data_IF_016172473619
#
_entry.id   IF_016172473619
#
_cell.length_a   1.000
_cell.length_b   1.000
_cell.length_c   1.000
_cell.angle_alpha   90.00
_cell.angle_beta   90.00
_cell.angle_gamma   90.00
#
_symmetry.space_group_name_H-M   'P 1'
#
loop_
_entity.id
_entity.type
_entity.pdbx_description
1 polymer ?
#
# COMPACT_ATOMS: atom_id res chain seq x y z
N UNK A 1 63.31 59.02 -66.05
CA UNK A 1 64.01 58.03 -65.65
C UNK A 1 63.32 58.28 -64.04
N UNK A 2 62.68 57.35 -63.44
CA UNK A 2 61.92 57.40 -62.25
C UNK A 2 62.60 57.95 -61.42
N UNK A 3 63.40 58.42 -60.30
CA UNK A 3 64.15 58.90 -59.56
C UNK A 3 63.78 58.17 -57.81
N UNK A 4 63.05 57.12 -58.20
CA UNK A 4 63.04 56.33 -57.08
C UNK A 4 63.90 55.11 -56.79
N UNK A 5 64.64 54.89 -57.10
CA UNK A 5 65.72 53.72 -57.30
C UNK A 5 66.49 54.15 -56.02
N UNK A 6 66.31 53.25 -54.71
CA UNK A 6 67.57 52.92 -53.58
C UNK A 6 67.28 54.27 -52.68
N UNK A 7 65.75 54.66 -52.58
CA UNK A 7 65.37 55.46 -51.62
C UNK A 7 65.43 54.60 -50.26
N UNK A 8 65.73 54.94 -49.30
CA UNK A 8 65.48 54.17 -47.94
C UNK A 8 64.71 55.27 -47.33
N UNK A 9 63.73 54.68 -46.92
CA UNK A 9 62.50 55.15 -45.45
C UNK A 9 62.75 54.76 -44.51
N UNK A 10 62.69 55.82 -42.98
CA UNK A 10 61.71 55.47 -42.37
C UNK A 10 60.91 55.65 -41.11
N UNK A 11 60.69 55.21 -40.45
CA UNK A 11 58.59 54.57 -40.27
C UNK A 11 58.77 55.12 -38.66
N UNK A 12 57.79 55.61 -37.85
CA UNK A 12 57.68 55.83 -37.06
C UNK A 12 55.77 55.84 -36.60
N UNK A 13 55.28 55.47 -35.83
CA UNK A 13 54.12 54.93 -35.37
C UNK A 13 53.65 55.42 -34.05
N UNK A 14 52.41 56.14 -33.96
CA UNK A 14 51.25 56.32 -32.41
C UNK A 14 50.07 56.10 -32.68
N UNK A 15 49.03 55.82 -31.59
CA UNK A 15 47.93 56.20 -31.34
C UNK A 15 47.35 58.09 -31.60
N UNK A 16 48.46 58.70 -30.92
CA UNK A 16 48.00 60.28 -31.43
C UNK A 16 48.74 60.85 -32.65
N UNK A 17 48.52 62.01 -32.70
CA UNK A 17 48.30 62.81 -34.19
C UNK A 17 50.02 63.30 -34.09
N UNK A 18 50.95 63.52 -33.32
CA UNK A 18 51.92 64.26 -33.33
C UNK A 18 53.24 63.37 -33.55
N UNK A 19 54.07 62.94 -34.35
CA UNK A 19 55.36 62.87 -34.46
C UNK A 19 56.13 62.47 -33.61
N UNK A 20 56.28 63.78 -33.14
CA UNK A 20 57.25 64.15 -32.12
C UNK A 20 57.57 62.91 -31.23
N UNK A 21 56.25 62.59 -30.52
CA UNK A 21 55.98 61.29 -29.78
C UNK A 21 55.57 60.30 -30.06
N UNK A 22 55.83 59.96 -31.60
CA UNK A 22 56.11 58.59 -32.05
C UNK A 22 56.83 57.72 -31.66
N UNK A 23 56.35 56.38 -31.74
CA UNK A 23 57.26 55.46 -31.82
C UNK A 23 58.30 55.00 -32.52
N UNK A 24 59.13 55.10 -32.83
CA UNK A 24 59.92 54.19 -34.06
C UNK A 24 59.84 53.05 -34.44
N UNK A 25 59.52 52.21 -35.61
CA UNK A 25 59.37 50.93 -36.33
C UNK A 25 60.78 50.02 -35.93
N UNK A 26 61.70 50.67 -35.41
CA UNK A 26 62.88 50.25 -35.74
C UNK A 26 63.78 49.62 -36.75
N UNK A 27 63.45 49.91 -37.83
CA UNK A 27 63.98 49.48 -39.00
C UNK A 27 63.47 50.32 -40.41
N UNK A 28 64.20 50.48 -40.84
CA UNK A 28 64.93 51.54 -42.46
C UNK A 28 64.16 50.19 -43.48
N UNK A 29 63.26 50.57 -44.67
CA UNK A 29 62.72 49.90 -45.87
C UNK A 29 62.95 50.18 -47.21
N UNK A 30 63.45 49.65 -48.04
CA UNK A 30 63.91 50.45 -49.64
C UNK A 30 62.39 50.61 -50.24
N UNK A 31 62.42 51.56 -50.94
CA UNK A 31 60.72 51.75 -51.80
C UNK A 31 60.54 50.84 -52.39
N UNK A 32 59.33 50.45 -52.35
CA UNK A 32 58.54 49.37 -52.98
C UNK A 32 58.29 48.27 -52.28
N UNK A 33 59.07 47.74 -51.18
CA UNK A 33 59.30 47.21 -49.99
C UNK A 33 58.02 47.10 -48.87
N UNK A 34 57.22 45.93 -48.33
CA UNK A 34 56.55 45.64 -47.58
C UNK A 34 56.82 45.88 -45.95
N UNK A 35 56.32 46.82 -45.21
CA UNK A 35 56.62 47.18 -43.89
C UNK A 35 55.65 46.44 -42.84
N UNK A 36 56.13 45.68 -41.67
CA UNK A 36 55.54 45.04 -41.24
C UNK A 36 55.50 45.47 -39.54
N UNK A 37 54.62 46.53 -38.83
CA UNK A 37 54.66 46.94 -37.62
C UNK A 37 54.32 45.92 -36.96
N UNK A 38 54.84 45.35 -35.66
CA UNK A 38 54.28 44.43 -34.75
C UNK A 38 53.91 44.83 -33.30
N UNK A 39 53.42 44.14 -32.81
CA UNK A 39 53.00 44.05 -31.22
C UNK A 39 51.82 45.43 -30.52
N UNK A 40 51.05 45.42 -31.92
CA UNK A 40 50.49 46.22 -32.14
C UNK A 40 48.69 46.41 -31.22
N UNK A 41 48.54 46.98 -30.26
CA UNK A 41 47.09 46.74 -29.70
C UNK A 41 45.97 46.56 -30.80
N UNK A 42 45.06 45.86 -30.49
CA UNK A 42 43.83 45.45 -30.97
C UNK A 42 42.89 46.90 -31.08
N UNK A 43 42.12 46.78 -31.81
CA UNK A 43 40.99 47.79 -32.28
C UNK A 43 41.21 48.88 -32.00
N UNK A 44 42.60 49.42 -32.26
CA UNK A 44 43.18 50.53 -31.91
C UNK A 44 43.63 51.50 -33.79
N UNK A 45 43.51 53.10 -33.23
CA UNK A 45 43.91 54.12 -34.29
C UNK A 45 45.45 53.90 -34.14
N UNK A 46 46.16 53.75 -35.53
CA UNK A 46 47.60 54.40 -35.34
C UNK A 46 47.79 54.94 -36.70
N UNK A 47 48.75 55.82 -36.11
CA UNK A 47 49.19 57.21 -37.06
C UNK A 47 50.86 56.79 -37.57
N UNK A 48 50.38 56.63 -38.98
CA UNK A 48 52.02 56.37 -39.43
C UNK A 48 52.63 57.31 -40.21
N UNK A 49 53.97 57.87 -40.03
CA UNK A 49 54.39 58.49 -40.68
C UNK A 49 55.94 58.25 -41.30
N UNK A 50 56.02 58.60 -42.43
CA UNK A 50 57.56 58.03 -43.15
C UNK A 50 58.47 59.48 -43.20
N UNK A 51 59.50 59.24 -43.26
CA UNK A 51 60.40 60.37 -43.41
C UNK A 51 62.11 59.36 -44.98
N UNK A 52 62.17 60.50 -45.58
CA UNK A 52 63.67 59.53 -46.30
C UNK A 52 64.52 59.51 -45.70
N UNK A 53 65.37 58.63 -45.68
CA UNK A 53 66.81 58.62 -45.22
C UNK A 53 68.16 59.08 -45.69
N UNK A 54 68.75 59.59 -44.95
CA UNK A 54 69.65 60.41 -45.99
C UNK A 54 70.97 59.67 -46.59
N UNK A 55 71.45 60.02 -47.76
CA UNK A 55 72.29 59.72 -48.48
C UNK A 55 73.96 59.96 -47.77
N UNK A 56 75.10 59.93 -47.89
CA UNK A 56 75.79 60.09 -47.10
C UNK A 56 76.50 61.54 -47.61
N UNK A 57 76.50 61.87 -46.98
CA UNK A 57 76.58 63.80 -46.94
C UNK A 57 75.86 64.35 -46.93
N UNK A 58 73.97 63.94 -46.56
CA UNK A 58 72.98 64.82 -46.14
C UNK A 58 72.36 64.57 -44.54
N UNK A 59 71.31 65.04 -44.29
CA UNK A 59 70.59 65.02 -43.65
C UNK A 59 69.04 64.60 -43.81
N UNK A 60 68.49 63.57 -42.86
CA UNK A 60 67.55 62.98 -43.19
C UNK A 60 65.92 64.14 -43.05
N UNK A 61 65.21 63.71 -44.11
CA UNK A 61 64.10 64.54 -44.39
C UNK A 61 63.41 65.09 -43.25
N UNK A 62 62.57 65.68 -43.14
CA UNK A 62 61.48 66.00 -41.90
C UNK A 62 60.70 64.65 -42.39
N UNK A 63 60.07 64.50 -41.08
CA UNK A 63 58.99 63.46 -41.29
C UNK A 63 57.68 63.81 -41.91
N UNK A 64 56.94 62.83 -42.99
CA UNK A 64 55.69 63.81 -43.85
C UNK A 64 55.18 64.55 -42.79
N UNK A 65 54.50 65.55 -43.74
CA UNK A 65 53.50 66.43 -42.78
C UNK A 65 51.82 65.61 -42.64
N UNK A 66 51.91 64.88 -43.35
CA UNK A 66 50.38 63.93 -43.19
C UNK A 66 50.47 62.48 -42.85
N UNK A 67 50.26 61.83 -42.21
CA UNK A 67 50.14 60.64 -41.75
C UNK A 67 48.96 59.67 -41.95
N UNK A 68 49.53 58.38 -42.44
CA UNK A 68 48.39 56.96 -42.55
C UNK A 68 47.56 56.96 -41.31
N UNK A 69 46.67 57.09 -41.32
CA UNK A 69 45.70 56.34 -40.46
C UNK A 69 45.71 54.56 -40.53
N UNK A 70 45.90 53.95 -39.82
CA UNK A 70 45.52 52.23 -39.84
C UNK A 70 44.38 52.15 -38.33
N UNK A 71 43.35 51.59 -38.57
CA UNK A 71 42.87 50.71 -37.34
C UNK A 71 43.02 49.01 -37.27
N UNK A 72 43.84 49.24 -36.26
CA UNK A 72 43.69 47.02 -36.12
C UNK A 72 42.83 46.72 -35.94
N UNK A 73 42.66 45.26 -36.32
CA UNK A 73 41.12 44.26 -36.11
C UNK A 73 41.38 44.29 -34.80
N UNK A 74 39.53 43.61 -34.70
CA UNK A 74 39.35 43.26 -33.41
C UNK A 74 39.93 41.73 -32.90
N UNK A 75 40.23 41.43 -32.13
CA UNK A 75 40.31 39.62 -31.84
C UNK A 75 39.51 38.60 -31.52
N UNK A 76 39.00 38.00 -32.82
CA UNK A 76 37.89 36.72 -32.72
C UNK A 76 38.58 35.73 -31.26
N UNK A 77 37.88 35.85 -30.55
CA UNK A 77 37.43 35.08 -29.47
C UNK A 77 38.02 33.19 -30.04
N UNK A 78 38.91 33.01 -28.72
CA UNK A 78 39.76 31.59 -28.99
C UNK A 78 39.68 30.64 -27.39
N UNK A 79 39.01 30.55 -26.96
CA UNK A 79 38.00 30.18 -25.56
C UNK A 79 37.09 29.15 -26.12
N UNK A 80 36.66 28.60 -25.44
CA UNK A 80 35.40 27.51 -25.51
C UNK A 80 34.35 27.62 -24.08
N UNK A 81 33.35 26.84 -24.65
CA UNK A 81 31.91 26.92 -24.06
C UNK A 81 31.85 25.55 -23.45
N UNK A 82 31.58 25.25 -22.17
CA UNK A 82 31.41 23.71 -21.38
C UNK A 82 30.14 23.54 -20.86
N UNK A 83 29.11 23.10 -20.84
CA UNK A 83 27.65 23.22 -19.90
C UNK A 83 28.14 21.79 -18.68
N UNK A 84 27.80 22.15 -17.52
CA UNK A 84 28.28 21.46 -16.13
C UNK A 84 26.74 21.59 -16.12
N UNK A 85 26.37 20.14 -15.24
CA UNK A 85 25.28 19.34 -14.72
C UNK A 85 25.01 18.58 -15.25
N UNK A 86 23.47 18.30 -14.87
CA UNK A 86 22.67 16.58 -15.39
C UNK A 86 21.53 17.58 -16.32
N UNK A 87 21.68 16.60 -17.83
CA UNK A 87 20.56 17.05 -19.07
C UNK A 87 19.45 16.48 -18.69
N UNK A 88 18.85 16.77 -17.28
CA UNK A 88 17.80 16.40 -16.77
C UNK A 88 16.76 17.49 -16.56
N UNK A 89 15.39 17.60 -16.26
CA UNK A 89 14.44 18.51 -16.37
C UNK A 89 14.47 18.61 -14.67
N UNK A 90 14.61 20.21 -14.55
CA UNK A 90 14.57 20.18 -12.66
C UNK A 90 15.67 20.56 -12.31
N UNK A 91 16.83 20.06 -12.89
CA UNK A 91 18.14 20.32 -12.62
C UNK A 91 18.81 21.55 -13.00
N UNK A 92 19.39 22.02 -12.31
CA UNK A 92 20.16 23.74 -12.78
C UNK A 92 21.50 22.99 -13.82
N UNK A 93 21.76 23.64 -14.98
CA UNK A 93 22.17 23.39 -15.79
C UNK A 93 23.35 25.39 -15.94
N UNK A 94 25.10 24.68 -15.92
CA UNK A 94 25.44 26.13 -15.67
C UNK A 94 26.77 26.12 -16.73
N UNK A 95 26.33 26.77 -17.93
CA UNK A 95 27.74 27.40 -19.05
C UNK A 95 28.61 27.59 -18.13
N UNK A 96 29.82 27.31 -18.76
CA UNK A 96 31.08 27.88 -18.49
C UNK A 96 31.75 28.51 -19.74
N UNK A 97 32.09 29.60 -19.67
CA UNK A 97 33.35 29.98 -20.65
C UNK A 97 34.69 29.48 -20.22
N UNK A 98 35.24 28.80 -20.99
CA UNK A 98 37.29 28.44 -20.68
C UNK A 98 37.92 29.84 -21.38
N UNK A 99 38.33 30.77 -20.76
CA UNK A 99 38.88 32.23 -21.26
C UNK A 99 40.83 31.15 -21.98
N UNK A 100 40.72 32.29 -23.40
CA UNK A 100 42.62 31.88 -23.82
C UNK A 100 43.20 32.72 -23.67
N UNK A 101 44.55 32.42 -23.54
CA UNK A 101 45.58 32.98 -23.53
C UNK A 101 45.45 34.10 -24.37
N UNK A 102 46.04 35.08 -24.84
CA UNK A 102 46.63 36.17 -26.19
C UNK A 102 47.87 36.93 -26.30
N UNK A 103 48.44 36.97 -27.18
CA UNK A 103 49.04 37.84 -27.22
C UNK A 103 49.08 38.97 -28.65
N UNK A 104 49.07 40.01 -28.09
CA UNK A 104 48.96 41.18 -26.99
C UNK A 104 48.21 40.69 -25.67
N UNK A 105 48.50 40.90 -24.60
CA UNK A 105 47.71 40.55 -23.82
C UNK A 105 46.29 41.05 -23.74
N UNK A 106 45.25 40.39 -23.22
CA UNK A 106 43.73 41.01 -23.67
C UNK A 106 42.48 39.65 -22.19
N UNK A 107 42.13 40.25 -22.09
CA UNK A 107 40.36 39.43 -21.47
C UNK A 107 39.74 39.67 -21.99
N UNK A 108 38.94 38.36 -22.50
CA UNK A 108 37.32 37.95 -23.08
C UNK A 108 36.67 37.88 -22.45
N UNK A 109 36.56 37.66 -20.98
CA UNK A 109 35.52 37.82 -19.82
C UNK A 109 34.09 38.68 -19.57
N UNK A 110 34.12 39.51 -20.75
CA UNK A 110 32.98 40.69 -20.61
C UNK A 110 31.85 40.22 -21.63
N UNK A 111 31.51 38.96 -21.80
CA UNK A 111 30.39 38.46 -22.67
C UNK A 111 29.47 38.31 -22.17
N UNK A 112 28.42 37.95 -22.55
CA UNK A 112 26.87 38.02 -22.44
C UNK A 112 26.36 36.38 -22.96
N UNK A 113 25.47 35.80 -21.61
CA UNK A 113 24.61 34.93 -21.80
C UNK A 113 23.47 34.67 -22.88
N UNK A 114 23.04 33.92 -23.82
CA UNK A 114 21.88 33.57 -24.08
C UNK A 114 21.47 31.74 -24.39
N UNK A 115 20.87 31.38 -23.87
CA UNK A 115 20.24 29.99 -23.89
C UNK A 115 19.04 29.88 -25.01
N UNK A 116 19.60 28.65 -25.92
CA UNK A 116 18.58 28.46 -26.50
C UNK A 116 17.57 26.73 -26.51
N UNK A 117 16.73 26.64 -27.38
CA UNK A 117 15.98 25.42 -27.13
C UNK A 117 15.67 24.51 -28.84
N UNK A 118 16.20 23.51 -29.27
CA UNK A 118 16.53 22.41 -29.88
C UNK A 118 14.29 22.88 -30.37
N UNK A 119 14.09 23.39 -31.77
CA UNK A 119 12.86 23.20 -32.15
C UNK A 119 12.39 21.40 -32.71
N UNK A 120 11.41 21.36 -33.38
CA UNK A 120 10.90 19.85 -34.04
C UNK A 120 12.02 20.43 -35.83
N UNK A 121 12.07 21.20 -36.09
CA UNK A 121 13.14 21.24 -37.30
C UNK A 121 14.49 20.76 -36.91
N UNK A 122 14.99 20.87 -36.09
CA UNK A 122 16.12 20.71 -35.37
C UNK A 122 16.70 22.13 -35.17
N UNK A 123 16.17 23.40 -35.31
CA UNK A 123 17.13 24.68 -35.08
C UNK A 123 17.07 24.87 -33.63
N UNK A 124 17.57 26.36 -33.74
CA UNK A 124 17.33 26.68 -31.97
C UNK A 124 16.66 28.04 -32.04
N UNK A 125 15.56 27.71 -31.05
CA UNK A 125 14.57 29.00 -30.45
C UNK A 125 15.05 29.57 -28.79
N UNK A 126 14.96 31.18 -29.02
CA UNK A 126 15.61 31.65 -28.23
C UNK A 126 14.68 31.42 -27.05
N UNK A 127 15.23 31.15 -25.74
CA UNK A 127 14.93 31.42 -24.59
C UNK A 127 14.69 32.50 -23.83
N UNK A 128 13.53 33.15 -23.72
CA UNK A 128 13.72 34.29 -23.57
C UNK A 128 14.25 34.96 -21.81
N UNK A 129 14.42 34.07 -21.17
CA UNK A 129 14.62 33.95 -19.56
C UNK A 129 15.70 33.33 -19.40
N UNK A 130 16.44 32.70 -20.46
CA UNK A 130 18.04 32.04 -20.49
C UNK A 130 19.09 33.06 -20.46
N UNK A 131 19.17 34.39 -20.49
CA UNK A 131 20.55 35.16 -20.27
C UNK A 131 21.35 35.30 -19.36
N UNK A 132 21.34 33.95 -18.32
CA UNK A 132 22.34 33.98 -17.37
C UNK A 132 23.14 32.81 -17.74
N UNK A 133 24.36 32.66 -17.52
CA UNK A 133 25.09 31.27 -17.55
C UNK A 133 24.78 30.17 -16.71
N UNK A 134 23.61 30.19 -15.45
CA UNK A 134 22.90 29.13 -15.18
C UNK A 134 21.01 29.18 -15.97
N UNK A 135 20.83 27.97 -16.18
CA UNK A 135 19.57 27.71 -16.88
C UNK A 135 18.98 26.76 -16.38
N UNK A 136 17.53 26.34 -15.51
CA UNK A 136 17.03 25.32 -15.76
C UNK A 136 15.91 24.53 -16.48
N UNK A 137 16.04 23.33 -16.77
CA UNK A 137 15.53 23.14 -17.96
C UNK A 137 14.29 22.64 -17.44
N UNK A 138 13.12 22.93 -18.02
CA UNK A 138 11.54 22.52 -18.09
C UNK A 138 10.92 21.41 -18.25
N UNK A 139 9.51 21.51 -18.12
CA UNK A 139 8.97 20.57 -18.96
C UNK A 139 9.18 20.26 -20.78
N UNK A 140 8.76 22.03 -20.94
CA UNK A 140 9.25 22.05 -22.51
C UNK A 140 10.51 21.90 -23.44
N UNK A 141 11.43 21.55 -22.44
CA UNK A 141 12.91 21.15 -22.77
C UNK A 141 12.66 19.62 -22.77
N UNK A 142 12.37 18.91 -22.24
CA UNK A 142 12.36 17.11 -22.34
C UNK A 142 12.00 16.68 -23.78
N UNK A 143 13.00 15.95 -24.27
CA UNK A 143 13.48 15.61 -25.29
C UNK A 143 13.89 16.70 -26.24
N UNK A 144 14.51 17.33 -25.96
CA UNK A 144 14.77 18.96 -27.05
C UNK A 144 16.61 18.94 -26.00
N UNK A 145 17.61 19.22 -27.30
CA UNK A 145 18.79 20.31 -26.72
C UNK A 145 18.72 21.18 -26.66
N UNK A 146 19.59 21.64 -25.42
CA UNK A 146 19.85 23.00 -25.28
C UNK A 146 20.87 23.69 -25.60
N UNK A 147 20.80 24.80 -26.19
CA UNK A 147 22.28 25.43 -26.66
C UNK A 147 22.67 26.58 -25.89
N UNK A 148 23.77 26.79 -25.13
CA UNK A 148 24.19 28.02 -24.20
C UNK A 148 25.19 28.52 -25.19
N UNK A 149 24.60 30.02 -25.21
CA UNK A 149 25.78 30.52 -26.45
C UNK A 149 26.57 31.73 -25.82
N UNK A 150 27.74 31.79 -25.99
CA UNK A 150 28.72 33.19 -24.69
C UNK A 150 29.11 34.05 -26.10
N UNK A 151 28.66 35.15 -26.02
CA UNK A 151 28.79 36.71 -27.24
C UNK A 151 29.35 37.60 -26.61
N UNK A 152 30.78 38.33 -27.37
CA UNK A 152 31.28 39.24 -27.17
C UNK A 152 30.28 40.29 -27.34
N UNK A 153 30.32 41.43 -26.35
CA UNK A 153 30.29 42.85 -26.55
C UNK A 153 30.07 43.55 -28.20
N UNK A 154 29.60 44.26 -28.56
CA UNK A 154 30.42 44.98 -29.80
C UNK A 154 31.34 46.02 -29.19
N UNK A 155 30.87 46.62 -27.98
CA UNK A 155 32.06 47.53 -27.40
C UNK A 155 33.28 46.89 -26.72
N UNK A 156 33.66 45.70 -27.05
CA UNK A 156 35.03 45.12 -26.41
C UNK A 156 35.78 44.88 -28.17
N UNK A 157 37.01 44.87 -27.11
CA UNK A 157 38.42 44.74 -28.37
C UNK A 157 38.36 43.47 -29.09
N UNK A 158 37.62 42.19 -28.15
CA UNK A 158 37.42 41.43 -28.54
C UNK A 158 35.59 41.48 -29.83
N UNK A 159 35.88 39.89 -30.68
CA UNK A 159 34.69 39.58 -31.00
C UNK A 159 34.21 38.14 -31.41
N UNK A 160 33.40 38.11 -31.83
CA UNK A 160 32.78 36.45 -32.23
C UNK A 160 31.99 35.87 -31.11
N UNK A 161 31.03 34.50 -31.14
CA UNK A 161 30.99 33.71 -30.18
C UNK A 161 31.05 32.27 -30.20
N UNK A 162 30.93 31.64 -28.78
CA UNK A 162 31.07 30.51 -28.67
C UNK A 162 29.91 29.90 -28.13
N UNK A 163 29.68 28.59 -28.08
CA UNK A 163 28.66 27.31 -27.95
C UNK A 163 28.94 26.40 -27.33
N UNK A 164 27.93 25.57 -26.77
CA UNK A 164 27.85 24.11 -26.32
C UNK A 164 26.46 23.96 -26.41
N UNK A 165 26.20 22.28 -26.39
CA UNK A 165 25.21 22.11 -26.52
C UNK A 165 24.95 20.75 -25.81
N UNK A 166 23.62 20.70 -24.83
CA UNK A 166 23.76 19.07 -24.02
C UNK A 166 23.27 18.41 -25.27
N UNK A 167 23.21 16.74 -24.28
CA UNK A 167 22.50 15.82 -25.18
C UNK A 167 20.72 16.22 -24.89
N UNK A 168 19.85 15.15 -25.63
CA UNK A 168 18.21 15.73 -25.62
C UNK A 168 18.21 15.46 -23.65
N UNK A 169 17.33 16.68 -23.35
CA UNK A 169 16.81 16.51 -21.86
C UNK A 169 15.81 15.57 -21.57
N UNK A 170 16.21 15.05 -20.20
CA UNK A 170 15.85 13.90 -19.69
C UNK A 170 14.28 13.85 -18.67
N UNK A 171 13.37 12.96 -18.54
CA UNK A 171 12.39 13.31 -17.52
C UNK A 171 13.13 13.32 -16.33
N UNK A 172 12.49 13.90 -14.90
CA UNK A 172 13.51 13.63 -14.03
C UNK A 172 13.11 12.01 -13.26
N UNK A 173 13.44 11.95 -12.71
CA UNK A 173 13.49 10.08 -11.36
C UNK A 173 11.79 10.53 -10.73
N UNK A 174 10.68 9.84 -10.68
CA UNK A 174 9.76 9.88 -10.09
C UNK A 174 10.12 9.61 -8.48
N UNK A 175 10.04 10.10 -7.29
CA UNK A 175 10.40 9.76 -6.21
C UNK A 175 9.11 9.02 -5.96
N UNK A 176 9.72 7.43 -5.27
CA UNK A 176 9.10 6.13 -5.18
C UNK A 176 7.82 6.52 -3.83
N UNK A 177 6.96 6.06 -4.28
CA UNK A 177 5.97 6.00 -3.14
C UNK A 177 6.64 5.31 -1.89
N UNK A 178 5.99 5.58 -0.36
CA UNK A 178 6.27 4.82 0.39
C UNK A 178 5.16 4.38 1.14
N UNK A 179 5.55 3.09 1.82
CA UNK A 179 4.24 2.20 2.24
C UNK A 179 4.82 2.48 3.92
N UNK A 180 3.71 3.26 4.67
CA UNK A 180 4.06 2.67 5.77
C UNK A 180 3.37 2.00 6.82
N UNK A 181 2.34 1.39 6.58
CA UNK A 181 1.77 0.44 7.33
C UNK A 181 0.94 -0.56 5.97
N UNK A 182 1.04 -2.13 6.15
CA UNK A 182 0.18 -2.64 5.56
C UNK A 182 -0.14 -3.73 6.34
N UNK A 183 -1.63 -4.13 6.57
CA UNK A 183 -2.70 -5.26 7.44
C UNK A 183 -3.91 -5.35 7.02
N UNK A 184 -3.95 -6.55 7.75
CA UNK A 184 -5.64 -7.18 7.79
C UNK A 184 -6.19 -5.92 8.96
N UNK A 185 -7.63 -5.75 8.14
CA UNK A 185 -8.74 -4.84 8.54
C UNK A 185 -9.67 -5.32 9.61
N UNK A 186 -10.17 -4.77 9.29
CA UNK A 186 -11.82 -5.42 10.10
C UNK A 186 -12.65 -6.30 9.12
N UNK A 187 -13.51 -7.40 9.88
CA UNK A 187 -14.28 -7.80 8.56
C UNK A 187 -15.52 -7.30 8.17
N UNK A 188 -16.02 -7.66 7.11
CA UNK A 188 -17.18 -6.92 6.39
C UNK A 188 -18.36 -7.86 7.15
N UNK A 189 -19.79 -7.19 6.66
CA UNK A 189 -20.77 -7.69 7.17
C UNK A 189 -21.10 -9.43 7.01
N UNK A 190 -20.26 -9.34 5.21
CA UNK A 190 -20.19 -10.59 4.80
C UNK A 190 -19.25 -11.50 5.32
N UNK A 191 -18.51 -11.26 6.67
CA UNK A 191 -17.50 -11.77 6.87
C UNK A 191 -16.46 -12.10 6.22
N UNK A 192 -16.31 -11.82 4.94
CA UNK A 192 -14.96 -11.36 4.29
C UNK A 192 -14.00 -10.63 5.35
N UNK A 193 -12.24 -10.78 4.92
CA UNK A 193 -11.18 -10.20 5.67
C UNK A 193 -11.07 -8.57 4.72
N UNK A 194 -10.38 -7.39 4.94
CA UNK A 194 -10.07 -6.39 4.44
C UNK A 194 -8.53 -6.43 4.88
N UNK A 195 -8.41 -5.45 4.23
CA UNK A 195 -6.81 -5.13 4.34
C UNK A 195 -6.97 -3.62 4.62
N UNK A 196 -5.46 -3.23 5.91
CA UNK A 196 -5.90 -1.91 5.89
C UNK A 196 -4.27 -1.11 5.42
N UNK A 197 -3.97 -0.28 4.64
CA UNK A 197 -2.47 0.58 4.56
C UNK A 197 -2.75 1.92 4.34
N UNK A 198 -1.01 2.15 4.59
CA UNK A 198 -1.02 3.97 5.01
C UNK A 198 0.40 4.08 4.34
N UNK A 199 -0.07 5.43 3.43
CA UNK A 199 1.38 5.74 2.70
C UNK A 199 1.51 7.28 3.62
N UNK A 200 3.17 7.26 3.21
CA UNK A 200 3.76 8.94 3.47
C UNK A 200 3.08 10.01 2.74
N UNK A 201 2.37 9.46 1.41
CA UNK A 201 1.98 10.53 0.29
C UNK A 201 0.77 9.77 -0.85
N UNK A 202 0.15 10.21 -0.92
CA UNK A 202 -1.18 9.36 -1.91
C UNK A 202 -1.15 10.32 -3.17
N UNK A 203 -0.53 11.40 -3.41
CA UNK A 203 -0.25 11.71 -4.57
C UNK A 203 0.08 11.06 -6.25
N UNK A 204 -0.31 10.87 -6.88
CA UNK A 204 -0.19 10.44 -8.06
C UNK A 204 0.01 8.90 -7.78
N UNK A 205 -0.14 8.12 -6.71
CA UNK A 205 0.18 7.01 -6.74
C UNK A 205 -0.95 6.05 -6.50
N UNK A 206 -0.92 5.23 -7.42
CA UNK A 206 -1.29 4.20 -7.95
C UNK A 206 -0.77 2.20 -6.78
N UNK A 207 -1.63 1.61 -6.67
CA UNK A 207 -1.64 0.38 -5.81
C UNK A 207 -2.78 -0.70 -6.85
N UNK A 208 -2.47 -1.96 -6.33
CA UNK A 208 -2.62 -3.16 -6.60
C UNK A 208 -2.38 -4.50 -5.90
N UNK A 209 -3.63 -4.65 -5.26
CA UNK A 209 -3.54 -6.33 -4.08
C UNK A 209 -3.61 -7.13 -4.52
N UNK A 210 -2.50 -8.08 -4.53
CA UNK A 210 -3.02 -9.51 -4.85
C UNK A 210 -2.04 -10.32 -4.22
N UNK A 211 -2.58 -12.12 -4.22
CA UNK A 211 -2.00 -13.44 -3.63
C UNK A 211 -0.74 -12.99 -3.27
N UNK A 212 -0.20 -13.27 -2.90
CA UNK A 212 1.74 -13.42 -2.89
C UNK A 212 2.03 -14.52 -3.81
N UNK A 213 1.44 -15.52 -4.21
CA UNK A 213 1.62 -16.36 -5.03
C UNK A 213 1.50 -15.77 -6.59
N UNK A 214 0.55 -15.25 -6.77
CA UNK A 214 0.23 -14.38 -8.63
C UNK A 214 1.51 -13.76 -8.46
N UNK A 215 1.77 -13.69 -9.91
CA UNK A 215 3.10 -13.22 -10.52
C UNK A 215 3.01 -11.22 -10.12
N UNK A 216 4.51 -11.40 -9.50
CA UNK A 216 4.53 -9.83 -9.22
C UNK A 216 4.33 -9.05 -10.57
N UNK A 217 3.81 -7.60 -10.56
CA UNK A 217 3.67 -6.77 -11.70
C UNK A 217 5.17 -6.32 -12.19
N UNK A 218 4.91 -6.51 -13.67
CA UNK A 218 6.47 -5.86 -14.08
C UNK A 218 6.11 -4.59 -14.22
N UNK A 219 7.73 -3.19 -14.14
CA UNK A 219 7.92 -2.38 -14.03
C UNK A 219 8.19 -1.75 -15.53
N UNK A 220 6.86 -0.99 -16.18
CA UNK A 220 7.04 -0.71 -17.51
C UNK A 220 7.55 0.73 -17.58
N UNK A 221 8.32 0.44 -18.85
CA UNK A 221 8.57 1.74 -19.43
C UNK A 221 7.46 2.52 -20.28
N UNK A 222 7.17 3.67 -19.57
CA UNK A 222 5.69 4.25 -20.09
C UNK A 222 4.61 3.82 -19.92
N UNK A 223 4.33 3.71 -18.80
CA UNK A 223 2.77 3.53 -17.70
C UNK A 223 2.24 4.89 -17.71
N UNK A 224 0.85 4.90 -18.76
CA UNK A 224 0.18 5.70 -18.60
C UNK A 224 -0.97 5.63 -17.24
N UNK A 225 -1.45 6.42 -16.84
CA UNK A 225 -3.01 6.19 -16.20
C UNK A 225 -3.69 5.48 -16.68
N UNK A 226 -4.41 5.37 -17.95
CA UNK A 226 -4.46 4.67 -18.79
C UNK A 226 -4.52 2.97 -18.84
N UNK A 227 -3.19 3.02 -19.02
CA UNK A 227 -2.81 1.41 -19.32
C UNK A 227 -2.77 0.78 -18.08
N UNK A 228 -2.62 1.30 -16.57
CA UNK A 228 -2.38 1.79 -14.93
C UNK A 228 -3.94 0.59 -14.90
N UNK A 229 -4.60 1.30 -15.29
CA UNK A 229 -6.31 0.99 -15.40
C UNK A 229 -6.41 -0.28 -16.21
N UNK A 230 -5.74 -0.57 -16.87
CA UNK A 230 -6.18 -1.90 -17.83
C UNK A 230 -5.32 -2.85 -17.04
N UNK A 231 -4.10 -2.37 -16.69
CA UNK A 231 -3.82 -2.84 -15.79
C UNK A 231 -4.21 -3.66 -14.54
N UNK A 232 -5.69 -3.32 -14.94
CA UNK A 232 -5.98 -3.40 -12.71
C UNK A 232 -5.24 -2.77 -11.81
N UNK A 233 -4.47 -2.25 -11.38
CA UNK A 233 -4.59 -0.90 -10.94
C UNK A 233 -4.84 0.10 -10.23
N UNK A 234 -5.52 0.38 -9.06
CA UNK A 234 -6.63 1.38 -8.47
C UNK A 234 -6.06 2.65 -7.96
N UNK A 235 -6.33 3.94 -8.44
CA UNK A 235 -5.44 5.15 -7.96
C UNK A 235 -5.89 5.23 -6.57
N UNK A 236 -5.29 5.55 -5.57
CA UNK A 236 -5.06 6.39 -4.36
C UNK A 236 -5.80 7.37 -4.27
N UNK A 237 -7.01 7.27 -3.33
CA UNK A 237 -7.40 8.68 -2.94
C UNK A 237 -7.56 9.20 -1.74
N UNK A 238 -6.81 8.72 -0.96
CA UNK A 238 -6.42 8.91 0.73
C UNK A 238 -4.91 8.05 1.50
N UNK A 239 -4.24 8.60 2.12
CA UNK A 239 -2.97 8.62 2.70
C UNK A 239 -3.45 7.19 3.55
N UNK A 240 -4.69 6.91 3.81
CA UNK A 240 -5.25 5.62 4.85
C UNK A 240 -6.57 5.13 3.72
N UNK A 241 -5.99 3.59 3.65
CA UNK A 241 -7.24 2.82 2.65
C UNK A 241 -7.46 1.94 3.15
N UNK A 242 -8.77 0.90 2.98
CA UNK A 242 -9.35 -0.08 3.22
C UNK A 242 -9.35 -0.93 1.46
N UNK A 243 -9.22 -2.08 1.42
CA UNK A 243 -9.58 -2.99 0.63
C UNK A 243 -9.92 -4.33 1.25
N UNK A 244 -11.52 -4.66 0.68
CA UNK A 244 -11.98 -5.86 0.79
C UNK A 244 -11.89 -6.91 0.22
N UNK A 245 -11.07 -6.23 -1.61
CA UNK A 245 -11.05 -7.44 -2.72
C UNK A 245 -9.56 -7.28 -3.55
N UNK A 246 -9.16 -8.03 -4.11
CA UNK A 246 -7.90 -7.75 -4.74
C UNK A 246 -8.29 -7.22 -6.08
N UNK A 247 -6.90 -6.73 -6.80
CA UNK A 247 -7.24 -5.95 -7.96
C UNK A 247 -8.22 -6.63 -9.33
N UNK A 248 -8.46 -7.93 -8.86
CA UNK A 248 -9.44 -8.53 -10.05
C UNK A 248 -10.87 -8.36 -9.68
N UNK A 249 -11.14 -7.82 -8.15
CA UNK A 249 -12.19 -7.94 -7.89
C UNK A 249 -12.79 -8.95 -6.85
N UNK A 250 -11.82 -9.96 -6.44
CA UNK A 250 -12.51 -11.12 -5.83
C UNK A 250 -11.78 -10.93 -4.49
N UNK A 251 -13.51 -10.95 -3.96
CA UNK A 251 -13.01 -11.44 -2.12
C UNK A 251 -11.91 -11.87 -1.58
N UNK A 252 -11.42 -11.12 -0.29
CA UNK A 252 -10.03 -11.72 0.19
C UNK A 252 -9.95 -12.74 0.71
N UNK A 253 -9.62 -13.69 0.99
CA UNK A 253 -9.61 -15.50 1.66
C UNK A 253 -8.91 -14.93 3.11
N UNK A 254 -9.05 -15.73 4.32
CA UNK A 254 -8.38 -15.97 5.20
C UNK A 254 -7.39 -17.40 5.04
N UNK A 255 -6.39 -16.57 6.08
CA UNK A 255 -5.04 -18.14 6.07
C UNK A 255 -4.42 -17.34 4.78
N UNK A 256 -4.31 -16.52 4.23
CA UNK A 256 -3.52 -16.11 2.68
C UNK A 256 -2.78 -14.93 2.66
N UNK A 257 -1.85 -15.10 2.64
CA UNK A 257 -0.51 -14.11 2.28
C UNK A 257 -1.33 -13.14 1.23
N UNK A 258 -1.08 -11.71 1.34
CA UNK A 258 -1.02 -10.74 -0.13
C UNK A 258 0.37 -9.75 0.11
N UNK A 259 0.08 -8.77 -1.25
CA UNK A 259 0.95 -8.27 -1.08
C UNK A 259 0.41 -7.15 -1.90
N UNK A 260 0.89 -5.78 -1.18
CA UNK A 260 0.39 -4.23 -1.71
C UNK A 260 1.42 -3.99 -2.65
N UNK A 261 1.25 -3.88 -3.71
CA UNK A 261 1.91 -3.03 -4.75
C UNK A 261 1.76 -1.49 -4.90
N UNK A 262 3.03 -0.82 -4.79
CA UNK A 262 2.71 0.98 -5.10
C UNK A 262 3.53 1.44 -6.12
N UNK A 263 3.08 2.51 -6.92
CA UNK A 263 3.43 2.86 -8.03
C UNK A 263 3.27 4.34 -8.37
N UNK A 264 3.40 5.06 -8.91
CA UNK A 264 3.70 6.54 -9.54
C UNK A 264 3.97 6.48 -11.63
N UNK A 265 2.62 6.49 -12.23
CA UNK A 265 2.82 6.09 -13.52
C UNK A 265 4.13 7.67 -14.13
N UNK A 266 4.19 7.44 -15.15
CA UNK A 266 5.01 8.19 -16.10
C UNK A 266 4.17 9.46 -16.40
N UNK A 267 4.61 11.09 -15.56
CA UNK A 267 3.92 12.35 -16.31
C UNK A 267 5.11 12.99 -17.31
N UNK A 268 4.11 14.68 -17.59
CA UNK A 268 4.99 15.50 -18.27
C UNK A 268 6.61 15.48 -17.87
N UNK A 269 6.70 15.58 -16.86
CA UNK A 269 8.20 15.97 -16.02
C UNK A 269 8.72 14.75 -15.50
N UNK A 270 7.95 13.85 -15.39
CA UNK A 270 8.79 12.62 -14.19
C UNK A 270 8.70 11.17 -14.90
N UNK A 271 9.44 10.66 -15.12
CA UNK A 271 9.72 9.00 -15.22
C UNK A 271 8.69 8.34 -14.39
N UNK A 272 8.49 7.26 -14.56
CA UNK A 272 7.77 6.39 -13.90
C UNK A 272 8.37 5.71 -12.68
N UNK A 273 8.01 5.53 -11.37
CA UNK A 273 9.06 5.15 -10.77
C UNK A 273 9.07 3.73 -10.23
N UNK A 274 9.90 3.16 -9.28
CA UNK A 274 9.87 1.94 -8.83
C UNK A 274 8.76 1.78 -8.42
N UNK A 275 8.35 0.11 -8.26
CA UNK A 275 7.37 -0.42 -8.10
C UNK A 275 7.68 -0.77 -6.43
N UNK A 276 6.86 -0.12 -5.40
CA UNK A 276 7.48 -0.80 -4.20
C UNK A 276 6.62 -1.78 -3.50
N UNK A 277 6.58 -2.20 -2.96
CA UNK A 277 5.89 -3.70 -2.42
C UNK A 277 5.81 -3.70 -0.35
N UNK A 278 4.63 -4.15 -0.16
CA UNK A 278 4.93 -4.52 1.31
C UNK A 278 3.61 -5.92 1.57
N UNK A 279 4.22 -6.74 2.40
CA UNK A 279 3.04 -8.06 2.29
C UNK A 279 2.78 -8.25 3.84
N UNK A 280 1.44 -8.89 3.93
CA UNK A 280 0.63 -9.14 4.87
C UNK A 280 0.25 -10.15 5.14
N UNK A 281 0.39 -11.10 5.95
CA UNK A 281 -0.79 -12.32 6.21
C UNK A 281 -2.04 -11.62 6.77
N UNK A 282 -3.56 -12.34 6.26
CA UNK A 282 -4.50 -12.12 5.99
C UNK A 282 -4.59 -13.39 6.79
N UNK A 283 -5.11 -13.46 8.77
CA UNK A 283 -5.18 -14.88 9.23
C UNK A 283 -6.69 -15.06 9.05
N UNK A 284 -7.31 -15.19 10.35
CA UNK A 284 -8.54 -15.67 10.74
C UNK A 284 -9.90 -14.80 9.96
N UNK A 285 -11.06 -14.81 9.70
CA UNK A 285 -11.95 -14.14 9.49
C UNK A 285 -13.00 -14.57 11.44
N UNK A 286 -13.38 -13.27 11.75
CA UNK A 286 -14.06 -13.75 13.14
C UNK A 286 -15.56 -14.88 12.69
N UNK A 287 -15.71 -15.54 13.65
CA UNK A 287 -16.85 -16.67 13.98
C UNK A 287 -17.96 -15.85 14.38
N UNK A 288 -19.72 -15.86 13.41
CA UNK A 288 -20.44 -15.47 13.99
C UNK A 288 -21.23 -16.60 13.55
N UNK A 289 -22.39 -16.07 14.64
CA UNK A 289 -23.61 -17.00 15.13
C UNK A 289 -24.33 -16.87 16.73
N UNK A 290 -24.92 -17.47 16.38
CA UNK A 290 -26.02 -17.63 18.12
C UNK A 290 -25.68 -19.32 18.11
N UNK A 291 -25.86 -20.50 19.27
CA UNK A 291 -26.19 -21.26 19.20
C UNK A 291 -27.59 -21.50 20.31
N UNK A 292 -28.26 -22.17 19.35
CA UNK A 292 -29.52 -22.71 20.02
C UNK A 292 -29.94 -24.14 20.51
N UNK A 293 -30.57 -24.13 21.97
CA UNK A 293 -30.83 -25.57 22.75
C UNK A 293 -31.91 -25.90 22.38
N UNK A 294 -32.58 -27.10 22.10
CA UNK A 294 -33.48 -27.71 22.12
C UNK A 294 -33.68 -29.20 22.82
N UNK A 295 -34.15 -29.17 24.01
CA UNK A 295 -34.56 -30.35 24.63
C UNK A 295 -35.72 -30.95 23.69
N UNK A 296 -35.13 -32.25 23.14
CA UNK A 296 -35.98 -32.87 22.22
C UNK A 296 -35.41 -34.71 22.50
N UNK A 297 -36.77 -35.08 21.55
CA UNK A 297 -36.87 -36.60 21.85
C UNK A 297 -36.10 -37.21 20.51
N UNK A 298 -35.66 -38.50 20.64
CA UNK A 298 -35.10 -39.10 19.62
C UNK A 298 -34.75 -38.44 17.92
N UNK A 299 -33.48 -38.16 17.73
CA UNK A 299 -33.40 -37.27 16.94
C UNK A 299 -33.14 -37.96 15.37
N UNK A 300 -33.99 -37.89 14.46
CA UNK A 300 -33.79 -38.69 13.47
C UNK A 300 -32.93 -37.69 12.13
N UNK A 301 -31.81 -38.52 11.44
CA UNK A 301 -30.77 -37.29 10.57
C UNK A 301 -31.96 -38.38 9.23
N UNK A 302 -32.15 -37.30 8.02
CA UNK A 302 -32.37 -37.02 6.85
C UNK A 302 -31.25 -37.51 6.00
N UNK A 303 -31.00 -37.86 4.48
CA UNK A 303 -29.87 -38.16 3.72
C UNK A 303 -29.67 -37.03 3.30
N UNK A 304 -30.35 -35.94 3.37
CA UNK A 304 -30.14 -34.16 3.47
C UNK A 304 -29.26 -33.76 4.68
N UNK A 305 -29.10 -34.37 5.13
CA UNK A 305 -28.60 -33.44 6.89
C UNK A 305 -29.59 -32.61 7.63
N UNK A 306 -30.97 -32.83 6.82
CA UNK A 306 -32.09 -32.38 7.61
C UNK A 306 -31.86 -33.18 8.91
N UNK A 307 -32.26 -32.43 10.10
CA UNK A 307 -32.71 -33.12 11.24
C UNK A 307 -34.12 -32.61 11.44
N UNK A 308 -35.08 -33.75 12.35
CA UNK A 308 -36.65 -34.23 12.85
C UNK A 308 -36.34 -34.45 14.15
N UNK A 309 -37.18 -33.85 14.56
CA UNK A 309 -37.41 -34.23 16.11
C UNK A 309 -38.66 -33.71 17.28
N UNK A 310 -38.60 -34.26 18.10
CA UNK A 310 -40.16 -34.30 18.72
C UNK A 310 -39.46 -33.12 20.23
N UNK A 311 -39.83 -31.61 19.90
CA UNK A 311 -39.74 -31.16 21.30
C UNK A 311 -40.14 -31.24 22.46
N UNK A 312 -39.67 -31.44 23.74
CA UNK A 312 -40.16 -31.40 25.06
C UNK A 312 -39.76 -30.43 25.92
N UNK A 313 -40.42 -30.06 27.02
CA UNK A 313 -40.06 -29.33 27.64
C UNK A 313 -38.61 -28.95 28.19
N UNK A 314 -38.21 -30.20 29.28
CA UNK A 314 -37.12 -30.27 29.80
C UNK A 314 -36.30 -31.39 29.56
N UNK A 315 -34.90 -31.19 29.49
CA UNK A 315 -34.52 -32.40 29.23
C UNK A 315 -34.01 -33.67 30.38
N UNK A 316 -34.26 -34.78 29.86
CA UNK A 316 -34.76 -36.22 30.13
C UNK A 316 -33.39 -36.73 30.21
N UNK A 317 -33.35 -37.84 30.81
CA UNK A 317 -32.54 -39.14 30.71
C UNK A 317 -33.07 -39.93 30.10
N UNK A 318 -32.08 -40.26 29.16
CA UNK A 318 -33.00 -41.40 27.77
C UNK A 318 -33.22 -40.41 26.27
N UNK A 319 -33.42 -39.16 26.22
CA UNK A 319 -33.74 -38.43 25.54
C UNK A 319 -32.42 -37.32 25.06
N UNK A 320 -32.86 -36.38 24.30
CA UNK A 320 -31.88 -35.39 24.04
C UNK A 320 -31.69 -34.20 23.71
N UNK A 321 -30.66 -33.75 23.59
CA UNK A 321 -30.87 -32.39 23.36
C UNK A 321 -30.09 -31.80 22.08
N UNK A 322 -30.81 -30.99 21.16
CA UNK A 322 -30.12 -30.71 19.94
C UNK A 322 -29.42 -28.83 20.23
N UNK A 323 -28.22 -28.73 19.75
CA UNK A 323 -27.64 -27.79 19.29
C UNK A 323 -27.68 -27.17 17.66
N UNK A 324 -28.10 -26.10 17.55
CA UNK A 324 -28.49 -25.87 15.89
C UNK A 324 -27.35 -24.34 15.63
N UNK A 325 -26.95 -24.18 15.35
CA UNK A 325 -26.35 -22.74 14.88
C UNK A 325 -27.16 -22.22 14.18
N UNK A 326 -27.41 -21.00 14.32
CA UNK A 326 -28.29 -19.79 13.93
C UNK A 326 -27.43 -18.82 13.64
N UNK A 327 -27.86 -18.27 12.22
CA UNK A 327 -27.47 -16.92 11.91
C UNK A 327 -25.69 -17.42 11.86
N UNK A 328 -25.31 -18.21 11.91
CA UNK A 328 -23.71 -18.41 11.28
C UNK A 328 -23.25 -18.23 10.20
N UNK A 329 -21.96 -17.47 10.17
CA UNK A 329 -21.11 -17.18 9.04
C UNK A 329 -20.65 -18.50 8.51
N UNK A 330 -20.28 -19.49 9.03
CA UNK A 330 -19.93 -20.38 8.29
C UNK A 330 -20.33 -21.82 9.59
N UNK A 331 -20.29 -23.15 9.16
CA UNK A 331 -20.44 -23.95 10.08
C UNK A 331 -19.23 -25.08 10.19
N UNK A 332 -17.61 -24.40 9.84
CA UNK A 332 -16.83 -25.14 9.82
C UNK A 332 -15.88 -24.76 11.12
N UNK A 333 -16.31 -25.66 12.20
CA UNK A 333 -16.02 -25.85 13.38
C UNK A 333 -15.68 -27.36 14.51
N UNK A 334 -15.74 -27.62 15.60
CA UNK A 334 -16.12 -28.56 16.52
C UNK A 334 -16.88 -28.48 17.63
N UNK A 335 -17.82 -29.33 17.70
CA UNK A 335 -18.98 -28.76 18.90
C UNK A 335 -18.44 -29.29 19.66
N UNK A 336 -18.48 -29.18 21.45
CA UNK A 336 -17.93 -29.56 22.44
C UNK A 336 -19.53 -29.92 22.77
N UNK A 337 -19.49 -30.57 24.11
CA UNK A 337 -20.97 -30.28 25.03
C UNK A 337 -20.18 -30.54 26.89
N UNK A 338 -21.25 -30.00 27.47
CA UNK A 338 -20.60 -29.88 28.99
C UNK A 338 -21.44 -30.16 30.05
N UNK A 339 -21.71 -30.71 30.50
CA UNK A 339 -22.28 -30.59 32.14
C UNK A 339 -22.07 -30.17 33.62
N UNK A 340 -22.96 -29.23 34.29
CA UNK A 340 -22.36 -28.73 35.39
C UNK A 340 -21.41 -29.26 36.21
N UNK A 341 -20.37 -29.16 36.52
CA UNK A 341 -19.66 -29.71 38.02
C UNK A 341 -20.46 -30.03 38.92
N UNK A 342 -21.06 -29.42 39.58
CA UNK A 342 -22.14 -29.27 40.71
C UNK A 342 -24.14 -29.94 40.08
N UNK A 343 -24.76 -30.27 41.13
CA UNK A 343 -25.81 -30.68 41.01
C UNK A 343 -26.79 -29.53 40.84
N UNK A 344 -27.88 -29.15 40.66
CA UNK A 344 -29.12 -28.42 40.21
C UNK A 344 -29.38 -27.83 42.13
N UNK A 345 -29.03 -28.97 43.01
CA UNK A 345 -29.51 -28.81 44.13
C UNK A 345 -31.44 -29.42 43.99
N UNK A 346 -31.45 -29.52 45.42
CA UNK A 346 -33.31 -29.99 45.58
C UNK A 346 -34.17 -29.06 45.05
N UNK A 347 -34.68 -29.84 43.89
CA UNK A 347 -35.93 -28.67 42.70
C UNK A 347 -35.27 -27.88 41.93
N UNK A 348 -33.70 -27.63 41.76
CA UNK A 348 -33.79 -27.18 40.78
C UNK A 348 -32.73 -25.54 41.51
N UNK A 349 -32.70 -25.47 43.13
CA UNK A 349 -32.15 -24.53 43.67
C UNK A 349 -31.18 -23.88 43.87
N UNK A 350 -30.37 -24.11 43.24
CA UNK A 350 -29.05 -23.95 42.58
C UNK A 350 -29.18 -23.42 40.98
N UNK A 351 -28.81 -22.35 40.70
CA UNK A 351 -29.31 -21.90 39.17
C UNK A 351 -27.68 -22.03 38.18
N UNK A 352 -28.18 -22.43 37.19
CA UNK A 352 -27.13 -22.65 35.60
C UNK A 352 -25.87 -21.96 36.38
N UNK A 353 -24.55 -22.69 36.24
CA UNK A 353 -23.17 -21.66 35.78
C UNK A 353 -23.12 -21.10 34.94
N UNK A 354 -22.58 -19.67 34.93
CA UNK A 354 -22.45 -18.70 33.93
C UNK A 354 -21.75 -19.35 32.78
N UNK A 355 -21.97 -19.01 31.57
CA UNK A 355 -21.89 -19.74 30.51
C UNK A 355 -20.30 -19.98 30.45
N UNK A 356 -19.29 -19.16 30.61
CA UNK A 356 -17.54 -18.82 30.45
C UNK A 356 -16.96 -18.83 31.86
N UNK A 357 -18.20 -19.90 32.96
CA UNK A 357 -17.50 -20.36 34.23
C UNK A 357 -16.19 -21.35 34.01
N UNK A 358 -15.65 -21.52 34.80
CA UNK A 358 -14.89 -22.92 34.85
C UNK A 358 -15.66 -24.07 35.74
N UNK A 359 -17.38 -23.86 35.54
CA UNK A 359 -18.07 -24.74 36.41
C UNK A 359 -18.55 -25.91 35.66
N UNK A 360 -18.09 -25.75 34.45
CA UNK A 360 -17.90 -26.61 33.07
C UNK A 360 -17.04 -28.09 33.40
N UNK A 361 -18.03 -28.91 33.23
CA UNK A 361 -17.05 -30.28 32.80
C UNK A 361 -17.37 -31.18 31.47
N UNK A 362 -16.21 -30.92 30.50
CA UNK A 362 -16.57 -31.66 29.36
C UNK A 362 -16.59 -32.94 29.02
N UNK A 363 -17.82 -32.98 28.29
CA UNK A 363 -18.22 -34.51 27.72
C UNK A 363 -17.18 -35.00 26.39
N UNK A 364 -16.95 -36.41 27.16
CA UNK A 364 -16.10 -37.09 26.01
C UNK A 364 -16.60 -37.53 25.12
N UNK A 365 -17.94 -38.00 24.70
CA UNK A 365 -18.82 -38.55 24.14
C UNK A 365 -20.02 -38.46 24.27
N UNK A 366 -21.28 -39.60 23.48
CA UNK A 366 -22.80 -39.05 23.67
C UNK A 366 -23.24 -38.35 22.77
N UNK A 367 -22.41 -37.70 22.23
CA UNK A 367 -22.94 -36.72 20.91
C UNK A 367 -22.49 -36.68 19.91
N UNK A 368 -23.02 -35.90 18.63
CA UNK A 368 -23.04 -36.24 17.22
C UNK A 368 -24.20 -35.21 16.41
N UNK A 369 -23.54 -34.88 15.13
CA UNK A 369 -22.47 -34.58 14.82
C UNK A 369 -21.05 -33.70 15.23
N UNK A 370 -19.65 -34.32 15.49
CA UNK A 370 -18.71 -33.11 16.43
C UNK A 370 -18.20 -32.22 15.65
N UNK A 371 -18.06 -32.61 14.54
CA UNK A 371 -17.11 -31.17 13.60
C UNK A 371 -18.03 -30.80 12.16
N UNK A 372 -17.98 -29.79 11.59
CA UNK A 372 -18.08 -29.28 10.37
C UNK A 372 -19.76 -29.58 9.95
N UNK A 373 -20.38 -29.00 10.73
CA UNK A 373 -21.86 -29.47 10.33
C UNK A 373 -22.89 -28.20 11.94
N UNK A 374 -23.89 -27.70 11.45
CA UNK A 374 -24.60 -26.80 11.56
C UNK A 374 -25.68 -27.07 13.04
N UNK A 375 -25.47 -28.31 13.61
CA UNK A 375 -25.96 -28.85 14.79
C UNK A 375 -25.53 -30.22 15.37
N UNK A 376 -26.04 -30.31 16.55
CA UNK A 376 -24.76 -31.89 17.36
C UNK A 376 -26.26 -31.82 17.84
N UNK A 377 -26.35 -33.16 17.96
CA UNK A 377 -27.43 -33.95 18.96
C UNK A 377 -26.38 -34.52 20.46
N UNK A 378 -26.64 -33.96 22.02
CA UNK A 378 -26.27 -34.82 22.55
C UNK A 378 -27.45 -35.99 23.42
N UNK A 379 -27.00 -37.59 23.74
CA UNK A 379 -28.17 -38.38 24.27
C UNK A 379 -28.08 -38.12 25.40
N UNK A 380 -28.98 -37.77 26.51
CA UNK A 380 -28.69 -37.72 27.76
C UNK A 380 -27.99 -38.93 28.52
N UNK A 381 -27.43 -39.12 29.33
CA UNK A 381 -27.19 -40.34 30.03
C UNK A 381 -27.30 -39.72 31.56
N UNK A 382 -27.11 -41.13 32.82
CA UNK A 382 -27.81 -40.96 33.92
C UNK A 382 -26.63 -39.99 34.74
N UNK A 383 -25.30 -39.70 34.35
CA UNK A 383 -24.53 -39.22 34.76
C UNK A 383 -24.63 -38.27 34.66
N UNK A 384 -25.59 -37.33 34.02
CA UNK A 384 -25.54 -36.04 33.96
C UNK A 384 -27.19 -35.53 34.66
N UNK A 385 -27.82 -36.67 35.11
CA UNK A 385 -28.64 -36.49 35.93
C UNK A 385 -28.67 -35.36 36.88
N UNK A 386 -29.57 -33.82 37.40
CA UNK A 386 -29.37 -33.07 38.29
C UNK A 386 -28.50 -32.34 37.51
N UNK A 387 -27.74 -32.32 36.74
CA UNK A 387 -26.43 -31.30 36.28
C UNK A 387 -27.35 -30.34 35.28
N UNK A 388 -26.85 -28.96 35.06
CA UNK A 388 -27.45 -28.66 33.99
C UNK A 388 -26.58 -28.79 32.41
N UNK A 389 -26.45 -28.48 31.01
CA UNK A 389 -26.28 -28.68 29.83
C UNK A 389 -25.66 -27.51 29.07
N UNK A 390 -24.48 -27.39 28.34
CA UNK A 390 -24.52 -26.23 27.85
C UNK A 390 -23.52 -26.79 26.49
N UNK A 391 -23.79 -26.55 25.24
CA UNK A 391 -23.11 -26.50 24.17
C UNK A 391 -22.07 -25.24 23.78
N UNK A 392 -20.95 -25.83 23.29
CA UNK A 392 -19.95 -25.03 22.27
C UNK A 392 -19.79 -25.09 20.94
N UNK A 393 -19.71 -23.83 20.16
CA UNK A 393 -19.10 -24.14 19.07
C UNK A 393 -18.01 -23.56 18.87
N UNK A 394 -16.77 -24.37 18.48
CA UNK A 394 -15.67 -23.59 18.78
C UNK A 394 -15.00 -23.60 17.03
N UNK A 395 -14.97 -22.32 16.34
CA UNK A 395 -14.62 -22.23 14.75
C UNK A 395 -13.14 -22.76 14.79
N UNK A 396 -12.97 -23.59 13.40
CA UNK A 396 -11.33 -23.66 13.02
C UNK A 396 -10.51 -22.82 12.03
N UNK A 397 -9.65 -22.84 13.02
CA UNK A 397 -8.80 -22.07 12.88
C UNK A 397 -8.01 -21.81 11.73
N UNK A 398 -7.66 -23.62 11.17
CA UNK A 398 -6.60 -24.05 10.33
C UNK A 398 -7.71 -23.42 8.56
N UNK A 399 -8.74 -23.56 8.97
CA UNK A 399 -9.83 -23.12 7.65
C UNK A 399 -10.04 -22.07 7.60
N UNK A 400 -9.54 -21.38 8.62
CA UNK A 400 -9.55 -19.74 8.18
C UNK A 400 -10.56 -18.91 8.94
N UNK A 401 -11.34 -19.62 10.22
CA UNK A 401 -12.22 -19.17 10.89
C UNK A 401 -11.86 -18.83 12.47
N UNK A 402 -11.88 -17.84 13.24
CA UNK A 402 -11.30 -17.42 14.18
C UNK A 402 -12.32 -16.72 15.44
N UNK A 403 -11.44 -16.26 16.30
CA UNK A 403 -12.37 -15.12 17.24
C UNK A 403 -12.72 -16.63 18.31
N UNK A 404 -13.92 -15.63 19.47
CA UNK A 404 -14.07 -16.91 20.54
C UNK A 404 -15.17 -17.78 20.19
N UNK A 405 -15.55 -18.74 20.95
CA UNK A 405 -16.62 -19.95 20.97
C UNK A 405 -17.98 -19.21 20.86
N UNK A 406 -19.01 -19.79 20.40
CA UNK A 406 -19.83 -19.63 20.75
C UNK A 406 -20.81 -20.54 21.46
N UNK A 407 -21.24 -19.99 22.61
CA UNK A 407 -21.77 -20.76 23.70
C UNK A 407 -23.58 -20.69 24.09
N UNK A 408 -24.12 -21.78 24.23
CA UNK A 408 -25.18 -21.71 24.63
C UNK A 408 -25.41 -22.88 26.40
N UNK A 409 -26.00 -21.96 27.34
CA UNK A 409 -26.57 -23.00 28.42
C UNK A 409 -27.63 -22.98 28.36
N UNK A 410 -28.26 -24.23 28.42
CA UNK A 410 -29.75 -24.52 28.50
C UNK A 410 -30.09 -24.34 29.67
N UNK A 411 -31.43 -23.62 30.01
CA UNK A 411 -31.69 -23.08 31.42
C UNK A 411 -32.62 -24.12 32.62
N UNK A 412 -32.86 -25.06 31.70
CA UNK A 412 -33.39 -26.06 32.49
C UNK A 412 -32.47 -27.65 33.00
N UNK A 413 -32.08 -27.97 34.07
CA UNK A 413 -31.49 -29.07 34.05
C UNK A 413 -31.71 -30.13 34.15
N UNK A 414 -31.26 -31.54 33.83
CA UNK A 414 -31.77 -32.81 33.15
C UNK A 414 -32.21 -33.30 34.49
N UNK A 415 -33.69 -34.26 34.24
CA UNK A 415 -34.51 -34.75 34.86
C UNK A 415 -34.98 -36.30 34.36
N UNK A 416 -35.08 -37.20 35.49
CA UNK A 416 -34.91 -38.32 35.33
C UNK A 416 -36.85 -38.38 35.24
N UNK A 417 -37.05 -39.48 34.49
CA UNK A 417 -38.59 -39.95 34.50
C UNK A 417 -38.81 -41.35 35.01
N UNK A 418 -39.92 -41.27 36.16
CA UNK A 418 -39.93 -42.95 36.82
C UNK A 418 -41.24 -43.44 36.28
N UNK A 419 -41.36 -44.15 35.21
CA UNK A 419 -42.33 -44.79 34.92
C UNK A 419 -43.03 -45.31 36.30
N UNK A 420 -43.54 -44.84 37.47
CA UNK A 420 -44.53 -44.94 38.52
C UNK A 420 -45.22 -46.08 37.61
N UNK A 421 -45.62 -47.18 38.17
CA UNK A 421 -46.89 -48.02 38.07
C UNK A 421 -47.21 -48.52 39.44
N UNK A 422 -48.86 -48.10 39.40
CA UNK A 422 -49.59 -48.83 40.51
C UNK A 422 -49.67 -50.40 40.61
N UNK A 423 -49.48 -50.94 41.64
CA UNK A 423 -49.72 -53.18 41.52
C UNK A 423 -50.51 -53.19 42.54
N UNK A 424 -51.78 -53.14 42.17
CA UNK A 424 -52.68 -53.82 43.36
C UNK A 424 -53.10 -55.41 43.50
N UNK A 425 -53.00 -55.72 44.46
CA UNK A 425 -52.81 -57.04 44.69
C UNK A 425 -54.05 -57.32 45.69
N UNK A 426 -54.60 -58.64 46.22
CA UNK A 426 -55.38 -58.94 46.35
C UNK A 426 -55.01 -60.22 47.34
N UNK A 427 -54.61 -60.19 49.12
CA UNK A 427 -54.01 -61.75 49.44
C UNK A 427 -55.28 -63.07 49.03
N UNK A 428 -56.63 -62.76 48.62
CA UNK A 428 -57.69 -63.66 48.24
C UNK A 428 -57.85 -64.03 46.93
N UNK A 429 -58.73 -64.72 46.66
CA UNK A 429 -58.72 -65.19 45.20
C UNK A 429 -60.11 -65.91 45.06
N UNK A 430 -61.34 -65.32 44.31
CA UNK A 430 -62.52 -66.28 44.03
C UNK A 430 -62.14 -67.44 43.31
N UNK A 431 -63.19 -68.26 43.47
CA UNK A 431 -63.52 -69.59 42.55
C UNK A 431 -62.63 -69.91 41.45
N UNK A 432 -62.24 -68.45 40.60
CA UNK A 432 -61.84 -68.61 39.04
C UNK A 432 -60.26 -68.01 39.31
N UNK A 433 -60.03 -67.98 40.50
CA UNK A 433 -58.55 -67.38 40.35
C UNK A 433 -58.19 -65.96 40.60
N UNK A 434 -59.66 -65.08 39.71
CA UNK A 434 -59.35 -63.63 40.04
C UNK A 434 -59.40 -63.15 41.68
N UNK A 435 -58.61 -61.77 41.22
CA UNK A 435 -58.70 -61.11 42.56
C UNK A 435 -59.93 -61.03 43.53
N UNK A 436 -60.40 -61.01 44.56
CA UNK A 436 -61.56 -60.58 45.21
C UNK A 436 -61.33 -60.54 46.66
N UNK A 437 -62.42 -59.74 47.71
CA UNK A 437 -61.89 -59.34 48.47
C UNK A 437 -62.81 -59.48 49.42
N UNK A 438 -62.65 -60.23 50.57
CA UNK A 438 -63.64 -61.26 51.86
C UNK A 438 -63.10 -60.66 52.74
N UNK A 439 -64.49 -60.36 54.18
CA UNK A 439 -63.95 -60.28 55.77
C UNK A 439 -62.29 -60.76 55.81
N UNK A 440 -61.66 -59.85 56.22
CA UNK A 440 -60.12 -60.45 56.47
C UNK A 440 -59.19 -60.51 55.54
N UNK A 441 -59.08 -59.46 54.45
CA UNK A 441 -58.82 -59.55 53.02
C UNK A 441 -57.63 -58.64 53.08
N UNK A 442 -56.23 -58.69 52.87
CA UNK A 442 -55.38 -57.92 52.56
C UNK A 442 -55.25 -57.56 51.70
N UNK A 443 -55.28 -55.92 50.94
CA UNK A 443 -55.12 -55.41 49.92
C UNK A 443 -53.81 -54.87 49.67
N UNK A 444 -52.92 -55.34 49.06
CA UNK A 444 -51.79 -54.04 49.11
C UNK A 444 -51.53 -53.58 47.67
N UNK A 445 -51.31 -52.11 47.96
CA UNK A 445 -51.25 -51.23 46.89
C UNK A 445 -48.98 -50.82 46.28
N UNK A 446 -49.09 -51.66 45.71
CA UNK A 446 -46.65 -51.61 45.34
C UNK A 446 -46.48 -50.23 44.35
N UNK A 447 -46.32 -49.23 44.76
CA UNK A 447 -45.81 -48.17 43.63
C UNK A 447 -44.18 -49.13 43.35
N UNK A 448 -44.39 -49.43 41.84
CA UNK A 448 -43.34 -50.18 41.11
C UNK A 448 -42.44 -48.59 40.51
N UNK A 449 -41.41 -48.90 40.64
CA UNK A 449 -40.52 -48.02 40.17
C UNK A 449 -40.33 -46.70 40.91
N UNK A 450 -41.09 -46.68 42.14
CA UNK A 450 -41.13 -45.13 43.27
C UNK A 450 -39.66 -44.86 43.19
N UNK A 451 -40.42 -43.12 42.84
CA UNK A 451 -39.10 -42.17 42.69
C UNK A 451 -38.62 -41.74 43.97
N UNK A 452 -39.07 -42.04 44.97
CA UNK A 452 -38.87 -41.73 46.32
C UNK A 452 -39.62 -40.39 47.00
N UNK A 453 -40.05 -39.68 45.87
CA UNK A 453 -40.76 -38.49 46.20
C UNK A 453 -42.54 -38.89 47.14
N UNK A 454 -42.08 -37.81 48.14
CA UNK A 454 -43.35 -37.91 48.79
C UNK A 454 -44.48 -38.09 48.09
N UNK A 455 -45.49 -39.15 48.57
CA UNK A 455 -46.98 -39.70 47.92
C UNK A 455 -47.93 -38.86 48.66
N UNK A 456 -47.58 -38.14 49.68
CA UNK A 456 -49.06 -37.22 50.10
C UNK A 456 -49.33 -36.56 49.11
N UNK A 457 -50.90 -36.60 48.76
CA UNK A 457 -51.85 -36.18 47.95
C UNK A 457 -51.43 -36.28 46.85
N UNK A 458 -50.36 -37.34 46.38
CA UNK A 458 -50.53 -38.31 44.78
C UNK A 458 -51.46 -39.54 44.60
N UNK A 459 -51.47 -39.97 45.42
CA UNK A 459 -52.26 -41.28 45.03
C UNK A 459 -53.53 -41.59 46.71
N UNK A 460 -54.96 -41.34 46.36
CA UNK A 460 -56.29 -41.55 46.85
C UNK A 460 -56.85 -42.78 47.04
N UNK A 461 -56.91 -43.53 47.53
CA UNK A 461 -57.58 -44.84 47.44
C UNK A 461 -58.88 -44.69 47.92
N UNK A 462 -59.70 -45.42 46.89
CA UNK A 462 -61.53 -44.93 47.78
C UNK A 462 -61.89 -46.55 47.63
N UNK A 463 -62.81 -46.80 48.10
CA UNK A 463 -63.91 -47.90 49.10
C UNK A 463 -65.10 -47.44 48.02
N UNK A 464 -65.73 -48.44 47.19
CA UNK A 464 -67.38 -48.08 46.64
C UNK A 464 -67.23 -47.61 45.38
N UNK A 465 -67.89 -47.64 44.48
CA UNK A 465 -68.37 -46.44 43.27
C UNK A 465 -69.25 -45.62 43.48
N UNK A 466 -70.45 -46.06 44.46
CA UNK A 466 -71.30 -45.40 44.17
C UNK A 466 -71.37 -44.35 45.21
N UNK A 467 -70.52 -44.73 46.50
CA UNK A 467 -70.29 -43.77 47.63
C UNK A 467 -68.81 -43.79 47.97
N UNK A 468 -67.71 -43.08 47.32
CA UNK A 468 -66.54 -42.87 47.27
C UNK A 468 -66.02 -42.61 48.73
N UNK A 469 -65.96 -43.66 49.88
CA UNK A 469 -64.91 -43.25 51.20
C UNK A 469 -63.31 -43.27 50.88
N UNK A 470 -62.94 -41.91 51.10
CA UNK A 470 -61.67 -41.36 50.83
C UNK A 470 -61.12 -42.48 51.90
N UNK A 471 -60.06 -43.75 51.76
CA UNK A 471 -59.30 -45.15 53.06
C UNK A 471 -57.88 -43.78 53.37
N UNK A 472 -58.29 -43.02 54.45
CA UNK A 472 -56.74 -42.30 54.95
C UNK A 472 -56.65 -43.37 55.99
N UNK A 473 -55.01 -43.51 56.14
CA UNK A 473 -54.43 -44.46 56.51
C UNK A 473 -54.56 -43.51 57.87
N UNK A 474 -54.99 -43.92 58.91
CA UNK A 474 -54.56 -44.04 60.28
C UNK A 474 -54.14 -45.24 60.98
N UNK A 475 -52.96 -45.15 60.94
CA UNK A 475 -51.56 -46.60 61.58
C UNK A 475 -51.94 -48.27 61.38
#
# INVERSE_FOLDING_TARGET
MDGLEGLVYGFRYSKGTDVKTAQSAGYDAYAGTNVTIKDLDRNTNYHIWVQVKAKAGFADSDWSAAYLTVKTKKTDILGYVEIEGSDTAGQELKAVYRNANYMPAGSDQDGTWQWYRETESGDYAKINTGVSQSYTPTSEDIGKRLKAVYTIPQSSNFTGSKEAQTTKIKKQLAVNPAIDSFKQGADTAESNPTLDFTLSDHTGVWYRIQNYTDQAPQIPTQMTEAELTAAEWKKCTAIQMNSAEDHKGKTLTANTTYVLYTVRPETGDTQVSSIMSKQTDVGTVKQKGDVKLTNTTDVKVAEDDSITYTKITYPVVGKTITAELENANNVQGTWKWYKSKTQCGEGGTIAAPAQDSGDWEQLASGYSPTINKANSSLTISEDMWKHYIKAEFVPNKEIGYGGDSIQQVNPNYVRQIYEEEIKIESSTKDGNGDAAAYPGTTITATVENWSKADLNDRLKIYADDLNPEELTGAA
#
